data_IF_302763501837
#
_entry.id   IF_302763501837
#
_cell.length_a   1.000
_cell.length_b   1.000
_cell.length_c   1.000
_cell.angle_alpha   90.00
_cell.angle_beta   90.00
_cell.angle_gamma   90.00
#
_symmetry.space_group_name_H-M   'P 1'
#
loop_
_entity.id
_entity.type
_entity.pdbx_description
1 polymer ?
#
# COMPACT_ATOMS: atom_id res chain seq x y z
N UNK A 1 20.82 15.46 -3.14
CA UNK A 1 20.38 13.93 -3.76
C UNK A 1 19.39 13.62 -3.63
N UNK A 2 18.12 14.35 -3.81
CA UNK A 2 16.76 14.33 -4.01
C UNK A 2 15.96 13.14 -5.24
N UNK A 3 16.19 12.07 -5.21
CA UNK A 3 15.24 11.17 -5.76
C UNK A 3 16.02 9.78 -4.65
N UNK A 4 15.16 9.17 -3.80
CA UNK A 4 14.80 8.17 -4.02
C UNK A 4 13.77 7.46 -3.35
N UNK A 5 12.88 8.16 -2.26
CA UNK A 5 11.52 7.59 -1.47
C UNK A 5 11.04 8.03 -2.14
N UNK A 6 10.80 9.38 -3.15
CA UNK A 6 9.32 9.47 -3.68
C UNK A 6 8.92 8.26 -4.68
N UNK A 7 9.87 7.95 -5.56
CA UNK A 7 9.55 6.82 -6.54
C UNK A 7 9.13 5.54 -5.87
N UNK A 8 9.67 5.41 -4.80
CA UNK A 8 8.86 4.13 -4.32
C UNK A 8 7.45 4.19 -3.90
N UNK A 9 7.32 5.23 -3.47
CA UNK A 9 6.03 5.42 -2.57
C UNK A 9 4.94 5.56 -3.80
N UNK A 10 5.39 6.33 -5.13
CA UNK A 10 4.62 6.69 -5.88
C UNK A 10 4.18 4.89 -6.89
N UNK A 11 5.56 4.14 -6.44
CA UNK A 11 4.70 2.87 -7.36
C UNK A 11 4.23 2.00 -6.60
N UNK A 12 4.83 2.42 -5.26
CA UNK A 12 3.28 1.21 -4.21
C UNK A 12 2.13 1.82 -4.84
N UNK A 13 1.82 2.81 -4.24
CA UNK A 13 0.97 3.78 -4.60
C UNK A 13 0.05 3.49 -6.08
N UNK A 14 0.97 3.46 -7.21
CA UNK A 14 0.00 3.16 -8.66
C UNK A 14 -0.32 1.24 -8.19
N UNK A 15 0.53 0.77 -7.35
CA UNK A 15 -0.08 -0.97 -7.17
C UNK A 15 -1.03 -0.80 -6.78
N UNK A 16 -1.40 -0.18 -5.73
CA UNK A 16 -2.36 -0.12 -4.88
C UNK A 16 -3.70 0.60 -6.00
N UNK A 17 -3.80 1.36 -6.81
CA UNK A 17 -5.12 1.81 -7.80
C UNK A 17 -5.00 0.65 -8.79
N UNK A 18 -3.81 0.21 -9.11
CA UNK A 18 -4.01 -1.25 -10.58
C UNK A 18 -4.69 -2.14 -9.67
N UNK A 19 -4.48 -2.54 -8.37
CA UNK A 19 -5.46 -3.63 -7.53
C UNK A 19 -6.68 -3.41 -7.46
N UNK A 20 -7.17 -2.10 -7.29
CA UNK A 20 -8.67 -1.50 -7.51
C UNK A 20 -8.94 -1.52 -8.73
N UNK A 21 -8.05 -1.00 -9.64
CA UNK A 21 -8.98 -1.35 -10.94
C UNK A 21 -9.43 -1.85 -11.35
N UNK A 22 -8.13 -3.28 -11.08
CA UNK A 22 -8.66 -4.83 -11.52
C UNK A 22 -10.14 -5.32 -11.15
N UNK A 23 -9.98 -4.80 -10.35
CA UNK A 23 -11.46 -5.20 -9.18
C UNK A 23 -12.85 -4.37 -9.31
N UNK A 24 -12.50 -3.36 -9.62
CA UNK A 24 -13.40 -2.39 -10.56
C UNK A 24 -13.76 -3.16 -11.77
N UNK A 25 -13.10 -3.50 -12.55
CA UNK A 25 -13.35 -4.32 -13.77
C UNK A 25 -14.44 -5.42 -13.56
N UNK A 26 -13.81 -6.30 -12.89
CA UNK A 26 -14.77 -7.53 -12.46
C UNK A 26 -16.07 -7.20 -11.98
N UNK A 27 -16.52 -6.46 -11.65
CA UNK A 27 -17.82 -6.11 -11.28
C UNK A 27 -18.87 -5.44 -12.40
N UNK A 28 -20.01 -6.54 -12.21
CA UNK A 28 -20.77 -6.70 -13.32
C UNK A 28 -21.42 -5.46 -13.39
N UNK A 29 -22.65 -5.12 -12.11
CA UNK A 29 -23.57 -4.10 -11.75
C UNK A 29 -22.85 -3.42 -11.11
N UNK A 30 -21.96 -2.27 -11.76
CA UNK A 30 -21.67 -1.17 -11.25
C UNK A 30 -22.96 0.20 -10.83
N UNK A 31 -23.79 0.17 -11.08
CA UNK A 31 -24.84 1.16 -10.84
C UNK A 31 -25.14 0.96 -9.53
N UNK A 32 -25.14 -0.08 -8.85
CA UNK A 32 -25.86 -0.97 -7.65
C UNK A 32 -24.72 -1.53 -6.58
N UNK A 33 -23.86 -1.41 -7.01
CA UNK A 33 -22.48 -1.99 -6.36
C UNK A 33 -21.94 -0.65 -5.62
N UNK A 34 -22.27 -1.02 -4.39
CA UNK A 34 -21.80 0.50 -3.42
C UNK A 34 -20.38 0.24 -3.15
N UNK A 35 -19.40 -0.58 -2.96
CA UNK A 35 -18.03 -0.85 -3.05
C UNK A 35 -17.26 -0.49 -4.19
N UNK A 36 -17.94 -0.43 -5.63
CA UNK A 36 -17.59 -0.01 -6.67
C UNK A 36 -17.60 1.41 -6.92
N UNK A 37 -18.87 2.12 -6.32
CA UNK A 37 -19.08 3.28 -5.87
C UNK A 37 -17.80 4.36 -5.24
N UNK A 38 -17.74 3.59 -4.00
CA UNK A 38 -16.42 3.97 -2.94
C UNK A 38 -15.55 3.99 -3.90
N UNK A 39 -14.98 3.04 -4.39
CA UNK A 39 -13.86 2.52 -5.39
C UNK A 39 -13.83 3.58 -6.28
N UNK A 40 -14.62 4.01 -7.01
CA UNK A 40 -14.43 5.13 -8.07
C UNK A 40 -14.33 6.76 -7.68
N UNK A 41 -15.76 6.65 -7.00
CA UNK A 41 -15.76 8.55 -6.39
C UNK A 41 -15.11 8.81 -5.29
N UNK A 42 -14.47 8.00 -4.41
CA UNK A 42 -13.93 8.56 -2.95
C UNK A 42 -12.43 7.40 -2.88
N UNK A 43 -11.68 7.27 -4.28
CA UNK A 43 -10.11 6.81 -4.67
C UNK A 43 -9.48 7.11 -3.76
N UNK A 44 -9.24 8.46 -3.55
CA UNK A 44 -8.37 8.96 -2.93
C UNK A 44 -7.95 8.80 -0.96
N UNK A 45 -9.62 8.27 -0.05
CA UNK A 45 -9.03 7.85 0.65
C UNK A 45 -8.42 6.50 1.20
N UNK A 46 -8.31 5.74 0.02
CA UNK A 46 -7.22 4.00 -0.15
C UNK A 46 -5.98 5.19 0.05
N UNK A 47 -5.32 6.16 -0.22
CA UNK A 47 -4.07 6.81 -0.11
C UNK A 47 -3.94 7.13 1.18
N UNK A 48 -4.65 7.21 2.39
CA UNK A 48 -4.30 8.03 3.59
C UNK A 48 -3.95 7.09 4.48
N UNK A 49 -3.21 7.46 4.92
CA UNK A 49 -3.00 6.72 6.43
C UNK A 49 -4.10 5.91 7.55
N UNK A 50 -4.37 5.22 7.58
CA UNK A 50 -5.46 4.85 8.64
C UNK A 50 -5.59 5.66 9.60
N UNK A 51 -4.97 6.32 10.26
CA UNK A 51 -4.35 7.19 11.80
C UNK A 51 -5.26 8.52 11.60
N UNK A 52 -5.31 8.87 10.15
CA UNK A 52 -5.67 10.03 9.26
C UNK A 52 -7.22 10.05 8.44
N UNK A 53 -7.80 8.98 8.83
CA UNK A 53 -9.01 8.74 8.18
C UNK A 53 -10.44 9.63 9.22
N UNK A 54 -10.89 10.19 8.68
CA UNK A 54 -12.25 10.51 9.39
C UNK A 54 -13.15 9.49 9.67
N UNK A 55 -13.00 9.10 11.53
CA UNK A 55 -13.88 7.82 11.75
C UNK A 55 -15.13 8.25 12.62
N UNK A 56 -15.19 9.44 12.99
CA UNK A 56 -16.42 10.01 13.83
C UNK A 56 -17.36 10.57 13.47
N UNK A 57 -17.20 11.88 12.06
CA UNK A 57 -18.30 12.54 11.47
C UNK A 57 -18.49 12.11 10.02
N UNK A 58 -19.96 11.30 10.17
CA UNK A 58 -19.99 11.41 8.92
C UNK A 58 -20.25 12.38 7.38
N UNK A 59 -19.62 12.82 6.77
CA UNK A 59 -20.33 13.30 5.81
C UNK A 59 -20.83 12.89 4.11
N UNK A 60 -21.59 13.45 3.40
CA UNK A 60 -21.94 13.17 2.24
C UNK A 60 -20.95 12.97 1.32
N UNK A 61 -21.01 11.96 0.75
CA UNK A 61 -20.12 11.06 0.09
C UNK A 61 -20.90 11.25 -1.91
N UNK A 62 -20.48 12.27 -2.60
CA UNK A 62 -21.04 12.74 -3.75
C UNK A 62 -20.56 11.55 -4.63
N UNK A 63 -21.78 11.06 -5.28
CA UNK A 63 -21.19 9.10 -6.02
C UNK A 63 -21.77 8.15 -5.56
N UNK A 64 -21.73 8.33 -3.77
CA UNK A 64 -22.64 7.17 -3.43
C UNK A 64 -23.95 7.53 -2.86
N UNK A 65 -24.11 9.06 -2.59
CA UNK A 65 -24.81 9.42 -2.54
C UNK A 65 -25.73 9.27 -0.77
N UNK A 66 -24.60 8.93 0.20
CA UNK A 66 -25.06 8.53 1.14
C UNK A 66 -24.09 9.40 2.44
N UNK A 67 -24.34 9.31 3.79
CA UNK A 67 -23.51 9.99 4.73
C UNK A 67 -22.33 8.54 4.95
N UNK A 68 -21.42 8.82 5.17
CA UNK A 68 -19.91 7.92 5.65
C UNK A 68 -19.03 8.64 6.49
N UNK A 69 -18.88 7.87 7.22
CA UNK A 69 -17.74 8.27 7.97
C UNK A 69 -16.21 7.38 6.59
N UNK A 70 -15.26 7.78 6.64
CA UNK A 70 -13.97 7.14 5.38
C UNK A 70 -13.63 5.65 5.70
N UNK A 71 -13.23 5.93 7.12
CA UNK A 71 -13.82 4.19 8.06
C UNK A 71 -14.38 3.40 7.25
N UNK A 72 -15.54 3.91 7.64
CA UNK A 72 -17.08 3.01 7.22
C UNK A 72 -17.13 2.77 5.48
N UNK A 73 -16.89 3.44 4.57
CA UNK A 73 -16.27 3.66 3.51
C UNK A 73 -15.27 2.92 2.92
N UNK A 74 -14.11 2.77 3.96
CA UNK A 74 -13.52 1.73 3.27
C UNK A 74 -13.79 0.22 3.94
N UNK A 75 -14.16 -0.04 4.74
CA UNK A 75 -15.25 -1.21 6.12
C UNK A 75 -15.69 -1.70 4.44
N UNK A 76 -16.60 -0.97 4.04
CA UNK A 76 -17.41 -1.26 2.82
C UNK A 76 -17.19 -2.23 1.69
N UNK A 77 -15.99 -1.50 1.66
CA UNK A 77 -14.95 -2.30 0.04
C UNK A 77 -14.02 -3.31 0.62
N UNK A 78 -13.90 -3.53 2.10
CA UNK A 78 -12.82 -4.27 2.59
C UNK A 78 -13.88 -5.76 2.71
N UNK A 79 -15.15 -5.32 3.46
CA UNK A 79 -16.06 -6.33 3.46
C UNK A 79 -16.49 -7.13 2.17
N UNK A 80 -16.48 -6.39 1.44
CA UNK A 80 -16.97 -7.42 -0.29
C UNK A 80 -15.49 -7.59 -1.13
N UNK A 81 -14.36 -7.33 -0.65
CA UNK A 81 -13.62 -7.16 -1.53
C UNK A 81 -12.23 -7.17 -0.59
N UNK A 82 -11.91 -8.58 0.08
CA UNK A 82 -11.03 -9.05 1.54
C UNK A 82 -9.22 -9.01 0.52
N UNK A 83 -9.31 -9.01 -0.63
CA UNK A 83 -8.11 -9.23 -1.20
C UNK A 83 -7.79 -7.66 -1.63
N UNK A 84 -8.75 -7.18 -1.70
CA UNK A 84 -8.51 -5.07 -1.68
C UNK A 84 -7.52 -4.77 -0.25
N UNK A 85 -8.49 -5.41 0.81
CA UNK A 85 -7.78 -5.26 2.06
C UNK A 85 -6.88 -5.39 2.91
N UNK A 86 -6.14 -6.82 2.19
CA UNK A 86 -4.81 -7.26 1.98
C UNK A 86 -3.68 -6.51 1.81
N UNK A 87 -3.79 -5.67 0.17
CA UNK A 87 -3.02 -5.20 -0.39
C UNK A 87 -3.01 -3.70 0.42
N UNK A 88 -4.47 -2.88 0.53
CA UNK A 88 -4.40 -1.58 1.49
C UNK A 88 -3.24 -1.68 2.66
N UNK A 89 -3.54 -3.23 3.62
CA UNK A 89 -2.80 -3.25 4.72
C UNK A 89 -1.14 -3.19 4.23
N UNK A 90 -1.06 -4.21 3.11
CA UNK A 90 0.45 -4.03 3.21
C UNK A 90 1.10 -2.41 2.30
N UNK A 91 0.30 -1.99 1.60
CA UNK A 91 0.42 -0.35 1.52
C UNK A 91 0.71 0.48 2.94
N UNK A 92 -0.54 0.11 3.82
CA UNK A 92 -0.09 1.08 4.70
C UNK A 92 1.58 0.67 5.66
N UNK A 93 1.40 -0.34 5.76
CA UNK A 93 3.10 -1.11 6.30
C UNK A 93 3.75 -0.09 5.81
N UNK A 94 4.09 -0.54 4.41
CA UNK A 94 5.31 0.40 3.67
C UNK A 94 5.14 1.60 4.16
N UNK A 95 4.33 2.30 3.92
CA UNK A 95 4.02 3.82 3.62
C UNK A 95 4.39 4.14 4.91
N UNK A 96 3.84 3.81 6.22
CA UNK A 96 4.65 3.65 7.43
C UNK A 96 6.07 3.65 7.46
N UNK A 97 6.67 2.66 7.09
CA UNK A 97 8.08 2.21 7.58
C UNK A 97 8.88 3.10 6.09
N UNK A 98 8.63 3.88 5.64
CA UNK A 98 8.96 4.49 4.42
C UNK A 98 8.98 6.07 5.47
N UNK A 99 7.62 6.42 5.98
CA UNK A 99 7.91 7.78 6.60
C UNK A 99 9.10 7.46 7.68
N UNK A 100 8.70 6.49 8.77
CA UNK A 100 9.62 6.42 9.28
C UNK A 100 11.48 6.52 9.21
N UNK A 101 11.43 5.82 8.39
CA UNK A 101 12.88 5.72 7.72
C UNK A 101 13.61 4.44 8.54
N UNK A 102 12.30 3.42 9.05
CA UNK A 102 12.27 2.65 9.91
C UNK A 102 12.84 1.30 8.90
N UNK A 103 14.33 1.07 9.17
CA UNK A 103 15.04 -0.16 8.53
C UNK A 103 14.44 -1.72 9.05
N UNK A 104 14.35 -2.17 10.19
CA UNK A 104 13.76 -3.08 10.78
C UNK A 104 12.17 -3.56 10.37
N UNK A 105 12.08 -1.98 9.99
CA UNK A 105 10.05 -2.50 9.48
C UNK A 105 10.29 -2.84 8.14
N UNK A 106 11.16 -2.18 7.22
CA UNK A 106 11.45 -2.78 6.06
C UNK A 106 11.42 -4.29 5.88
N UNK A 107 12.54 -4.78 6.41
CA UNK A 107 13.28 -5.98 6.68
C UNK A 107 11.91 -7.11 6.90
N UNK A 108 11.19 -6.35 8.01
CA UNK A 108 10.41 -7.55 8.46
C UNK A 108 9.01 -7.10 7.27
N UNK A 109 8.59 -6.38 6.62
CA UNK A 109 7.79 -6.07 5.82
C UNK A 109 8.05 -7.33 4.33
N UNK A 110 9.17 -6.89 4.42
CA UNK A 110 9.72 -7.98 2.86
C UNK A 110 9.96 -9.46 3.28
N UNK A 111 10.26 -9.67 4.56
CA UNK A 111 10.54 -11.52 5.28
C UNK A 111 8.91 -12.08 5.39
N UNK A 112 7.99 -10.98 5.61
CA UNK A 112 6.61 -11.75 6.12
C UNK A 112 5.69 -11.46 5.22
N UNK A 113 6.03 -10.41 4.27
CA UNK A 113 4.74 -10.42 2.85
C UNK A 113 4.69 -11.76 2.16
N UNK A 114 3.23 -11.80 2.15
CA UNK A 114 2.33 -13.01 1.59
C UNK A 114 2.08 -12.34 0.39
N UNK A 115 2.57 -13.54 -1.12
CA UNK A 115 3.11 -12.73 -2.35
C UNK A 115 1.18 -13.02 -2.29
N UNK A 116 0.46 -12.21 -3.19
CA UNK A 116 -0.96 -11.63 -3.62
C UNK A 116 -1.48 -11.97 -4.78
N UNK A 117 -0.57 -12.61 -5.52
CA UNK A 117 -0.64 -12.79 -7.67
C UNK A 117 -1.24 -11.35 -8.23
N UNK A 118 -0.55 -9.94 -7.57
CA UNK A 118 -0.90 -8.84 -8.04
C UNK A 118 0.03 -8.22 -8.03
N UNK A 119 0.28 -7.11 -8.85
CA UNK A 119 0.75 -6.01 -8.85
C UNK A 119 1.67 -5.29 -7.72
N UNK A 120 0.99 -5.12 -6.30
CA UNK A 120 1.93 -5.17 -5.24
C UNK A 120 2.75 -6.22 -5.44
N UNK A 121 2.78 -7.15 -5.59
CA UNK A 121 4.11 -8.18 -5.62
C UNK A 121 5.29 -7.83 -6.12
N UNK A 122 5.06 -7.18 -7.11
CA UNK A 122 6.14 -6.63 -8.16
C UNK A 122 6.76 -5.51 -7.77
N UNK A 123 5.69 -4.29 -6.82
CA UNK A 123 5.87 -3.05 -6.40
C UNK A 123 6.80 -3.74 -5.48
N UNK A 124 6.60 -4.08 -4.05
CA UNK A 124 7.28 -4.92 -3.14
C UNK A 124 8.90 -5.58 -3.72
N UNK A 125 8.99 -6.28 -4.78
CA UNK A 125 10.05 -6.56 -5.24
C UNK A 125 11.08 -5.80 -5.37
N UNK A 126 10.70 -4.51 -6.44
CA UNK A 126 11.33 -3.83 -6.63
C UNK A 126 12.01 -2.98 -5.62
N UNK A 127 11.21 -2.67 -4.77
CA UNK A 127 11.22 -2.32 -3.38
C UNK A 127 12.56 -2.53 -2.32
N UNK A 128 12.38 -4.22 -1.92
CA UNK A 128 13.21 -4.34 -1.66
C UNK A 128 14.63 -4.41 -1.89
N UNK A 129 14.84 -4.37 -3.59
CA UNK A 129 16.35 -4.47 -4.39
C UNK A 129 16.51 -3.02 -4.10
N UNK A 130 16.25 -2.13 -4.37
CA UNK A 130 16.67 -0.77 -3.63
C UNK A 130 17.02 -0.53 -2.54
N UNK A 131 16.18 -1.06 -1.55
CA UNK A 131 16.53 -1.01 0.14
C UNK A 131 18.00 -1.75 -0.02
N UNK A 132 18.27 -3.06 -0.32
CA UNK A 132 19.66 -3.71 -0.62
C UNK A 132 20.83 -2.95 -1.15
N UNK A 133 20.24 -2.17 -2.42
CA UNK A 133 21.35 -1.73 -2.84
C UNK A 133 21.81 -0.31 -2.11
N UNK A 134 20.73 0.42 -1.38
CA UNK A 134 20.82 1.24 -0.38
C UNK A 134 21.97 1.07 0.85
N UNK A 135 21.51 0.45 1.14
CA UNK A 135 22.37 0.16 2.38
C UNK A 135 23.70 -0.87 2.18
N UNK A 136 23.98 -1.48 0.81
CA UNK A 136 25.12 -2.04 0.37
C UNK A 136 26.17 -0.01 0.06
N UNK A 137 25.21 0.45 -0.38
CA UNK A 137 25.83 2.02 -0.78
C UNK A 137 26.32 2.23 0.77
N UNK A 138 25.41 2.90 1.78
CA UNK A 138 25.61 3.38 2.94
C UNK A 138 26.76 2.76 4.21
N UNK A 139 26.75 1.35 3.79
CA UNK A 139 28.23 0.68 4.74
C UNK A 139 29.49 0.12 3.18
N UNK A 140 30.30 0.73 3.05
CA UNK A 140 31.81 1.24 2.70
C UNK A 140 33.07 0.56 3.45
N UNK A 141 32.67 0.28 4.51
CA UNK A 141 33.55 -0.26 5.50
C UNK A 141 32.72 -1.05 6.63
N UNK A 142 32.52 -2.21 6.67
CA UNK A 142 32.45 -3.36 6.92
C UNK A 142 32.71 -4.40 6.67
N UNK A 143 33.26 -4.49 5.32
CA UNK A 143 33.54 -5.82 4.87
C UNK A 143 35.61 -5.88 4.60
N UNK A 144 35.99 -6.05 6.26
CA UNK A 144 37.20 -6.83 6.74
C UNK A 144 36.90 -7.52 7.78
N UNK A 145 37.24 -8.49 7.62
CA UNK A 145 36.90 -9.34 8.57
C UNK A 145 35.91 -9.80 8.16
N UNK A 146 35.42 -11.72 7.52
CA UNK A 146 36.65 -12.13 7.84
C UNK A 146 36.91 -13.08 6.43
N UNK A 147 38.00 -13.13 6.15
CA UNK A 147 38.29 -14.36 5.05
C UNK A 147 38.19 -16.02 5.51
N UNK A 148 37.98 -16.33 4.95
CA UNK A 148 38.61 -17.96 4.67
C UNK A 148 38.88 -18.61 6.17
N UNK A 149 37.91 -19.68 6.48
CA UNK A 149 38.12 -20.49 7.29
C UNK A 149 36.42 -20.88 7.44
N UNK A 150 35.79 -22.41 7.51
CA UNK A 150 36.39 -23.36 7.32
C UNK A 150 34.88 -24.38 6.47
#
# INVERSE_FOLDING_TARGET
MIIDGSNIAQRIGNALDSVRKNIQKRIDDKQNNRAYKIMKSQWKIFHMMYEDLEKTKPYYMRGINEYLTQEQAIGIVFDEYPEFGQVWTAYQEIMKAMHNKDLSGFEDIITHYTIMGNDMDSAISTFAKKLIREFKTASPRTIQMDALKV
#
